data_IF_300384313661
#
_entry.id   IF_300384313661
#
_cell.length_a   1.000
_cell.length_b   1.000
_cell.length_c   1.000
_cell.angle_alpha   90.00
_cell.angle_beta   90.00
_cell.angle_gamma   90.00
#
_symmetry.space_group_name_H-M   'P 1'
#
loop_
_entity.id
_entity.type
_entity.pdbx_description
1 polymer ?
#
# COMPACT_ATOMS: atom_id res chain seq x y z
N UNK A 1 -1.05 8.49 -4.03
CA UNK A 1 -0.82 9.10 -5.13
C UNK A 1 0.12 10.09 -5.27
N UNK A 2 0.89 10.77 -6.23
CA UNK A 2 1.89 11.84 -5.83
C UNK A 2 1.50 12.84 -6.79
N UNK A 3 1.94 13.60 -7.08
CA UNK A 3 1.67 15.24 -7.92
C UNK A 3 3.37 15.67 -7.29
N UNK A 4 4.06 16.35 -8.91
CA UNK A 4 5.14 17.09 -8.98
C UNK A 4 5.08 18.33 -8.28
N UNK A 5 6.13 18.39 -6.99
CA UNK A 5 6.37 19.38 -6.44
C UNK A 5 6.38 20.64 -7.18
N UNK A 6 6.64 20.74 -8.12
CA UNK A 6 7.16 21.81 -8.99
C UNK A 6 5.73 22.63 -9.42
N UNK A 7 4.59 21.80 -9.68
CA UNK A 7 3.36 21.49 -10.21
C UNK A 7 2.23 22.70 -8.91
N UNK A 8 2.56 21.55 -7.88
CA UNK A 8 2.18 21.49 -6.35
C UNK A 8 2.10 23.19 -5.82
N UNK A 9 3.47 23.81 -6.16
CA UNK A 9 3.71 25.34 -5.16
C UNK A 9 3.32 25.70 -6.09
N UNK A 10 2.80 26.02 -7.72
CA UNK A 10 2.34 26.39 -8.70
C UNK A 10 0.61 27.30 -8.30
N UNK A 11 0.09 25.87 -7.65
CA UNK A 11 -1.55 26.40 -7.33
C UNK A 11 -1.92 27.22 -6.18
N UNK A 12 -2.51 28.00 -5.70
CA UNK A 12 -3.33 28.00 -4.66
C UNK A 12 -3.46 27.51 -3.32
N UNK A 13 -3.59 27.47 -2.18
CA UNK A 13 -3.58 27.14 -0.86
C UNK A 13 -5.20 26.36 -1.35
N UNK A 14 -5.97 27.44 -1.54
CA UNK A 14 -7.90 26.37 -2.05
C UNK A 14 -6.88 25.39 -3.42
N UNK A 15 -6.78 25.55 -4.15
CA UNK A 15 -6.43 24.51 -5.04
C UNK A 15 -5.92 23.17 -4.42
N UNK A 16 -4.88 23.78 -3.75
CA UNK A 16 -4.14 22.20 -2.88
C UNK A 16 -5.10 21.68 -1.90
N UNK A 17 -5.87 22.46 -1.33
CA UNK A 17 -7.21 21.60 -0.55
C UNK A 17 -8.01 20.96 -1.01
N UNK A 18 -8.44 21.38 -2.69
CA UNK A 18 -9.48 20.59 -3.48
C UNK A 18 -8.56 19.61 -3.84
N UNK A 19 -7.38 19.26 -4.63
CA UNK A 19 -6.81 18.66 -4.50
C UNK A 19 -6.63 16.98 -3.49
N UNK A 20 -6.17 17.69 -2.37
CA UNK A 20 -6.22 16.89 -1.31
C UNK A 20 -7.14 15.79 -0.85
N UNK A 21 -8.11 17.17 -1.00
CA UNK A 21 -9.77 16.29 -0.20
C UNK A 21 -10.20 15.70 -1.37
N UNK A 22 -10.03 15.75 -2.84
CA UNK A 22 -10.32 14.71 -4.22
C UNK A 22 -9.64 13.67 -4.07
N UNK A 23 -8.43 13.24 -3.88
CA UNK A 23 -7.46 12.40 -3.65
C UNK A 23 -7.77 11.30 -2.36
N UNK A 24 -8.11 11.99 -1.50
CA UNK A 24 -8.67 11.31 -0.40
C UNK A 24 -9.73 10.68 -0.75
N UNK A 25 -10.85 10.75 -1.34
CA UNK A 25 -11.98 10.90 -1.63
C UNK A 25 -12.14 9.98 -2.69
N UNK A 26 -11.06 9.57 -3.73
CA UNK A 26 -10.59 9.35 -4.51
C UNK A 26 -9.97 7.49 -4.48
N UNK A 27 -9.11 7.69 -3.17
CA UNK A 27 -8.83 6.76 -2.22
C UNK A 27 -9.79 5.73 -1.94
N UNK A 28 -10.38 6.27 -0.77
CA UNK A 28 -12.09 5.58 -0.28
C UNK A 28 -13.01 4.68 -1.33
N UNK A 29 -12.89 5.53 -2.79
CA UNK A 29 -13.75 4.93 -3.52
C UNK A 29 -12.98 4.05 -4.48
N UNK A 30 -11.86 4.14 -4.15
CA UNK A 30 -10.76 2.54 -5.66
C UNK A 30 -10.85 1.76 -4.41
N UNK A 31 -10.78 1.72 -2.60
CA UNK A 31 -10.48 0.96 -2.04
C UNK A 31 -11.96 0.27 -2.24
N UNK A 32 -13.42 0.23 -1.85
CA UNK A 32 -14.88 -0.36 -2.96
C UNK A 32 -14.52 -0.56 -3.73
N UNK A 33 -13.93 -0.33 -4.83
CA UNK A 33 -14.04 -1.17 -6.50
C UNK A 33 -12.72 -2.08 -6.01
N UNK A 34 -11.92 -1.88 -5.43
CA UNK A 34 -10.33 -3.00 -5.07
C UNK A 34 -11.13 -4.52 -4.62
N UNK A 35 -11.91 -4.06 -3.43
CA UNK A 35 -12.42 -5.39 -3.09
C UNK A 35 -13.21 -6.08 -4.02
N UNK A 36 -14.24 -5.55 -4.91
CA UNK A 36 -14.67 -6.35 -5.63
C UNK A 36 -13.98 -7.21 -6.58
N UNK A 37 -12.80 -6.07 -7.64
CA UNK A 37 -11.88 -6.34 -8.33
C UNK A 37 -11.18 -7.29 -8.09
N UNK A 38 -10.61 -7.50 -6.91
CA UNK A 38 -9.88 -8.75 -5.89
C UNK A 38 -10.66 -10.22 -5.81
N UNK A 39 -12.64 -10.02 -5.51
CA UNK A 39 -13.23 -11.20 -5.33
C UNK A 39 -13.58 -11.76 -7.03
N UNK A 40 -13.98 -10.70 -8.10
CA UNK A 40 -14.27 -10.78 -9.39
C UNK A 40 -12.89 -12.03 -9.82
N UNK A 41 -11.27 -11.00 -10.02
CA UNK A 41 -10.25 -11.76 -10.70
C UNK A 41 -9.98 -13.08 -9.80
N UNK A 42 -10.28 -13.43 -8.86
CA UNK A 42 -10.03 -14.71 -8.26
C UNK A 42 -11.02 -15.50 -8.47
N UNK A 43 -11.83 -15.36 -8.88
CA UNK A 43 -13.45 -16.16 -9.16
C UNK A 43 -13.19 -16.47 -10.57
N UNK A 44 -12.35 -15.58 -11.69
CA UNK A 44 -11.90 -15.62 -12.77
C UNK A 44 -10.58 -16.55 -12.46
N UNK A 45 -9.87 -16.45 -12.34
CA UNK A 45 -8.79 -17.14 -12.11
C UNK A 45 -9.10 -18.34 -11.59
N UNK A 46 -9.93 -19.10 -10.49
CA UNK A 46 -10.35 -20.96 -10.71
C UNK A 46 -11.13 -21.00 -11.60
N UNK A 47 -11.93 -20.37 -12.16
CA UNK A 47 -12.63 -21.01 -13.80
C UNK A 47 -11.88 -21.01 -14.85
N UNK A 48 -10.36 -20.38 -15.03
CA UNK A 48 -9.59 -20.59 -15.84
C UNK A 48 -8.61 -21.72 -15.08
N UNK A 49 -8.66 -22.56 -14.03
CA UNK A 49 -8.26 -24.04 -13.51
C UNK A 49 -7.21 -23.09 -12.70
N UNK A 50 -6.90 -21.96 -12.25
CA UNK A 50 -5.89 -21.57 -11.20
C UNK A 50 -6.31 -21.86 -10.17
N UNK A 51 -5.35 -22.46 -9.07
CA UNK A 51 -5.85 -23.19 -7.65
C UNK A 51 -5.08 -21.98 -6.63
N UNK A 52 -6.08 -21.83 -5.67
CA UNK A 52 -5.37 -20.96 -4.86
C UNK A 52 -5.11 -21.57 -3.75
N UNK A 53 -3.58 -21.39 -3.20
CA UNK A 53 -3.49 -22.43 -2.22
C UNK A 53 -2.86 -21.68 -1.15
N UNK A 54 -3.20 -21.92 0.15
CA UNK A 54 -2.73 -20.94 1.43
C UNK A 54 -1.39 -21.75 1.92
N UNK A 55 -0.85 -20.93 2.49
CA UNK A 55 0.63 -21.31 2.64
C UNK A 55 0.73 -20.70 4.14
N UNK A 56 1.71 -21.19 5.30
CA UNK A 56 2.49 -20.70 6.04
C UNK A 56 3.56 -19.63 5.84
N UNK A 57 3.42 -18.47 5.90
CA UNK A 57 3.83 -17.23 5.69
C UNK A 57 4.65 -16.93 6.63
N UNK A 58 4.82 -17.64 7.35
CA UNK A 58 6.55 -17.70 8.55
C UNK A 58 7.83 -17.96 8.12
N UNK A 59 8.07 -19.33 7.39
CA UNK A 59 9.07 -19.24 6.95
C UNK A 59 9.57 -17.97 5.71
N UNK A 60 9.11 -17.85 5.10
CA UNK A 60 8.84 -16.46 3.99
C UNK A 60 9.06 -15.24 4.75
N UNK A 61 8.57 -14.85 5.75
CA UNK A 61 8.62 -13.83 6.99
C UNK A 61 10.43 -13.66 7.43
N UNK A 62 10.52 -14.70 7.53
CA UNK A 62 12.18 -15.32 8.47
C UNK A 62 13.17 -15.07 7.17
N UNK A 63 12.65 -15.63 6.10
CA UNK A 63 13.59 -15.58 4.92
C UNK A 63 14.24 -14.27 4.06
N UNK A 64 13.06 -13.10 4.09
CA UNK A 64 13.22 -11.81 3.98
C UNK A 64 13.73 -10.78 5.70
N UNK A 65 14.35 -11.64 6.27
CA UNK A 65 14.49 -11.05 7.92
C UNK A 65 15.80 -9.99 7.46
N UNK A 66 16.95 -10.70 7.13
CA UNK A 66 17.90 -9.65 5.72
C UNK A 66 17.58 -8.35 5.52
N UNK A 67 16.62 -8.52 4.93
CA UNK A 67 16.38 -7.34 3.98
C UNK A 67 15.53 -5.85 5.00
N UNK A 68 14.97 -6.51 6.36
CA UNK A 68 14.71 -5.93 7.00
C UNK A 68 16.09 -5.00 8.49
N UNK A 69 16.89 -5.98 8.20
CA UNK A 69 18.11 -5.55 8.99
C UNK A 69 18.89 -4.98 8.16
N UNK A 70 18.76 -4.63 6.99
CA UNK A 70 19.90 -3.96 6.28
C UNK A 70 18.33 -2.02 5.94
N UNK A 71 17.26 -2.43 5.79
CA UNK A 71 16.68 -1.00 6.62
C UNK A 71 16.68 -0.45 7.58
N UNK A 72 17.08 -1.20 8.57
CA UNK A 72 17.21 -0.79 10.06
C UNK A 72 18.58 -0.22 10.08
N UNK A 73 19.29 -0.28 9.55
CA UNK A 73 21.10 0.61 9.08
C UNK A 73 20.47 1.91 8.62
N UNK A 74 19.71 2.49 7.99
CA UNK A 74 19.23 3.96 7.67
C UNK A 74 18.29 4.31 9.32
N UNK A 75 18.69 5.44 9.91
CA UNK A 75 17.50 5.42 11.33
C UNK A 75 16.49 5.84 10.77
N UNK A 76 16.27 6.66 9.88
CA UNK A 76 15.27 7.38 8.92
C UNK A 76 13.77 5.94 8.76
N UNK A 77 14.62 5.23 8.15
CA UNK A 77 13.90 3.51 7.58
C UNK A 77 13.74 3.01 8.92
N UNK A 78 14.60 2.50 10.17
CA UNK A 78 14.63 2.04 11.42
C UNK A 78 12.94 2.66 12.10
N UNK A 79 13.11 3.63 12.05
CA UNK A 79 11.83 4.53 12.72
C UNK A 79 10.51 4.44 12.21
N UNK A 80 10.31 4.57 11.12
CA UNK A 80 8.92 3.78 10.02
C UNK A 80 8.87 2.38 10.25
N UNK A 81 9.31 1.70 10.24
CA UNK A 81 9.35 -0.22 10.64
C UNK A 81 9.04 -0.12 11.88
N UNK A 82 9.56 0.45 12.89
CA UNK A 82 9.04 0.38 14.45
C UNK A 82 7.44 0.95 14.57
N UNK A 83 7.26 1.97 13.58
CA UNK A 83 5.99 2.59 13.91
C UNK A 83 4.57 1.40 12.74
N UNK A 84 5.55 0.94 11.84
CA UNK A 84 4.48 -0.28 11.13
C UNK A 84 4.30 -1.16 12.49
N UNK A 85 5.51 -2.02 12.96
CA UNK A 85 5.64 -3.05 13.60
C UNK A 85 4.35 -2.99 14.50
N UNK A 86 4.18 -1.55 15.00
CA UNK A 86 3.60 -0.84 16.65
C UNK A 86 2.15 -0.93 16.42
N UNK A 87 1.57 -0.34 14.51
CA UNK A 87 0.63 -0.05 14.31
C UNK A 87 -0.23 -1.33 13.26
N UNK A 88 0.18 -2.33 13.61
CA UNK A 88 -0.03 -4.23 13.35
C UNK A 88 -0.05 -4.89 14.84
N UNK A 89 0.08 -4.91 15.61
CA UNK A 89 -0.12 -5.09 16.80
C UNK A 89 -1.68 -4.60 17.39
#
# INVERSE_FOLDING_TARGET
MVISTKTWNKLTPEQQQILETAAKKSEAYQQKLWEKIDADTRAQAKAMGGEIVKVDKAPFRAAVQPLFDDFKKDPKQAALLEKFDNAAQ
#
